data_IF_624831770535
#
_entry.id   IF_624831770535
#
_cell.length_a   1.000
_cell.length_b   1.000
_cell.length_c   1.000
_cell.angle_alpha   90.00
_cell.angle_beta   90.00
_cell.angle_gamma   90.00
#
_symmetry.space_group_name_H-M   'P 1'
#
loop_
_entity.id
_entity.type
_entity.pdbx_description
1 polymer ?
#
# COMPACT_ATOMS: atom_id res chain seq x y z
N UNK A 1 18.24 -29.63 49.10
CA UNK A 1 18.07 -28.35 48.57
C UNK A 1 18.16 -28.23 47.19
N UNK A 2 19.36 -29.02 46.20
CA UNK A 2 19.82 -29.18 44.62
C UNK A 2 18.60 -29.49 43.79
N UNK A 3 17.63 -29.78 44.08
CA UNK A 3 16.68 -30.21 43.05
C UNK A 3 15.09 -29.19 42.68
N UNK A 4 15.75 -27.68 42.98
CA UNK A 4 14.84 -26.59 43.06
C UNK A 4 15.51 -25.76 42.34
N UNK A 5 16.89 -26.00 42.06
CA UNK A 5 17.99 -25.06 41.00
C UNK A 5 17.51 -25.22 39.90
N UNK A 6 17.80 -26.57 40.10
CA UNK A 6 18.18 -27.13 38.03
C UNK A 6 16.81 -27.10 37.60
N UNK A 7 15.68 -27.15 38.32
CA UNK A 7 14.55 -26.92 37.65
C UNK A 7 14.31 -25.52 36.65
N UNK A 8 15.05 -24.66 37.55
CA UNK A 8 15.59 -23.83 37.20
C UNK A 8 15.83 -23.31 35.98
N UNK A 9 17.16 -23.77 36.47
CA UNK A 9 18.03 -23.74 34.62
C UNK A 9 16.95 -24.16 33.57
N UNK A 10 16.68 -25.63 34.10
CA UNK A 10 15.78 -26.21 32.95
C UNK A 10 14.99 -24.99 32.20
N UNK A 11 14.17 -24.77 33.19
CA UNK A 11 13.28 -23.98 32.92
C UNK A 11 13.43 -22.62 31.92
N UNK A 12 14.43 -21.98 32.71
CA UNK A 12 15.34 -20.71 31.97
C UNK A 12 15.87 -21.55 30.54
N UNK A 13 16.59 -22.16 30.25
CA UNK A 13 17.05 -23.19 28.56
C UNK A 13 15.91 -22.77 28.12
N UNK A 14 14.70 -23.60 28.42
CA UNK A 14 13.65 -24.11 27.83
C UNK A 14 13.19 -22.61 27.22
N UNK A 15 12.71 -21.59 28.10
CA UNK A 15 12.37 -20.39 27.90
C UNK A 15 13.22 -19.53 27.13
N UNK A 16 14.44 -19.88 26.53
CA UNK A 16 15.57 -19.35 25.59
C UNK A 16 15.33 -19.77 24.41
N UNK A 17 15.17 -21.51 24.59
CA UNK A 17 14.63 -21.86 23.06
C UNK A 17 13.55 -22.10 22.45
N UNK A 18 12.99 -21.37 23.20
CA UNK A 18 11.18 -21.18 23.06
C UNK A 18 11.37 -19.66 22.35
N UNK A 19 12.14 -19.15 22.79
CA UNK A 19 12.42 -17.82 21.99
C UNK A 19 12.82 -17.44 20.85
N UNK A 20 14.29 -18.51 20.63
CA UNK A 20 14.93 -18.57 19.48
C UNK A 20 14.43 -19.12 18.44
N UNK A 21 13.23 -20.44 18.71
CA UNK A 21 12.73 -20.51 17.86
C UNK A 21 11.73 -20.15 17.35
N UNK A 22 10.92 -19.08 18.09
CA UNK A 22 10.02 -18.00 17.62
C UNK A 22 10.53 -17.06 16.98
N UNK A 23 11.72 -16.37 17.27
CA UNK A 23 12.80 -15.85 16.21
C UNK A 23 13.16 -15.89 15.02
N UNK A 24 13.28 -17.53 15.06
CA UNK A 24 13.62 -18.40 13.57
C UNK A 24 11.92 -18.33 13.40
N UNK A 25 10.59 -18.83 13.47
CA UNK A 25 9.94 -18.84 12.84
C UNK A 25 8.85 -17.35 12.53
N UNK A 26 9.49 -15.67 13.06
CA UNK A 26 9.06 -14.75 12.83
C UNK A 26 10.15 -14.27 11.61
N UNK A 27 11.45 -14.92 11.47
CA UNK A 27 12.31 -14.54 9.94
C UNK A 27 11.31 -15.42 8.85
N UNK A 28 10.75 -16.21 9.38
CA UNK A 28 10.23 -16.88 7.75
C UNK A 28 8.66 -16.80 7.63
N UNK A 29 8.18 -16.28 8.25
CA UNK A 29 6.64 -15.55 8.34
C UNK A 29 6.14 -14.60 8.65
N UNK A 30 6.70 -13.94 8.86
CA UNK A 30 6.44 -12.07 9.18
C UNK A 30 5.66 -11.68 7.68
N UNK A 31 4.89 -10.95 7.49
CA UNK A 31 3.74 -9.86 6.77
C UNK A 31 5.18 -9.07 7.32
N UNK A 32 6.33 -8.48 6.96
CA UNK A 32 6.61 -6.82 6.82
C UNK A 32 6.13 -5.69 7.24
N UNK A 33 5.93 -5.63 8.21
CA UNK A 33 6.03 -4.65 9.22
C UNK A 33 7.55 -3.98 9.53
N UNK A 34 7.64 -2.57 8.59
CA UNK A 34 9.30 -2.18 8.70
C UNK A 34 9.28 -1.80 9.76
N UNK A 35 10.32 -1.56 10.61
CA UNK A 35 10.50 -0.48 11.94
C UNK A 35 9.51 -0.60 13.00
N UNK A 36 9.18 -1.85 13.52
CA UNK A 36 8.79 -2.11 14.39
C UNK A 36 9.41 -2.04 15.92
N UNK A 37 11.05 -1.62 15.43
CA UNK A 37 11.85 -1.96 16.80
C UNK A 37 11.52 -1.03 17.72
N UNK A 38 10.20 0.51 18.28
CA UNK A 38 9.87 0.77 19.14
C UNK A 38 9.24 0.15 19.82
N UNK A 39 8.65 -0.66 19.73
CA UNK A 39 7.54 -1.52 19.46
C UNK A 39 7.98 -2.38 21.69
N UNK A 40 6.82 -2.70 21.83
CA UNK A 40 6.53 -3.68 23.07
C UNK A 40 6.22 -4.86 22.40
N UNK A 41 7.27 -6.13 22.64
CA UNK A 41 7.54 -7.02 22.29
C UNK A 41 6.16 -7.83 22.37
N UNK A 42 5.35 -8.22 22.94
CA UNK A 42 3.76 -8.30 22.84
C UNK A 42 3.23 -7.69 21.66
N UNK A 43 2.97 -6.05 21.43
CA UNK A 43 2.56 -5.59 20.36
C UNK A 43 3.15 -6.38 19.33
N UNK A 44 4.57 -6.26 18.78
CA UNK A 44 5.07 -6.64 17.31
C UNK A 44 4.77 -7.72 17.67
N UNK A 45 4.58 -9.28 17.98
CA UNK A 45 3.82 -10.63 17.84
C UNK A 45 2.80 -10.45 17.97
N UNK A 46 1.35 -9.39 17.86
CA UNK A 46 0.35 -9.66 17.92
C UNK A 46 0.07 -8.68 16.15
N UNK A 47 0.98 -7.80 15.98
CA UNK A 47 0.99 -7.46 14.45
C UNK A 47 2.02 -7.95 13.32
N UNK A 48 2.42 -9.38 13.90
CA UNK A 48 3.31 -10.21 12.91
C UNK A 48 2.34 -11.07 12.61
N UNK A 49 1.23 -11.38 13.38
CA UNK A 49 0.31 -12.59 13.16
C UNK A 49 -1.05 -11.71 12.37
N UNK A 50 -0.99 -10.76 11.84
CA UNK A 50 -1.95 -10.04 11.35
C UNK A 50 -1.68 -9.36 9.62
N UNK A 51 -2.42 -9.84 9.08
CA UNK A 51 -2.22 -9.16 7.96
C UNK A 51 -1.81 -8.02 7.99
N UNK A 52 -1.40 -6.65 6.72
CA UNK A 52 -1.14 -5.53 6.76
C UNK A 52 -2.57 -4.66 6.14
N UNK A 53 -3.53 -4.25 6.68
CA UNK A 53 -4.41 -3.34 6.30
C UNK A 53 -4.06 -2.57 5.00
N UNK A 54 -5.15 -2.82 4.18
CA UNK A 54 -5.17 -1.73 3.06
C UNK A 54 -5.06 -0.55 2.80
N UNK A 55 -4.30 -0.11 2.07
CA UNK A 55 -4.61 1.38 1.75
C UNK A 55 -4.30 1.39 -0.10
N UNK A 56 -5.48 2.25 -0.33
CA UNK A 56 -5.78 2.22 -2.20
C UNK A 56 -5.62 3.64 -2.27
N UNK A 57 -4.71 4.20 -3.43
CA UNK A 57 -4.32 5.41 -4.10
C UNK A 57 -5.03 5.19 -5.06
N UNK A 58 -5.47 6.38 -5.72
CA UNK A 58 -5.74 7.04 -6.80
C UNK A 58 -4.06 7.10 -7.49
N UNK A 59 -3.74 7.71 -9.02
CA UNK A 59 -2.69 7.65 -9.00
C UNK A 59 -3.04 9.67 -9.82
N UNK A 60 -3.64 9.62 -10.26
CA UNK A 60 -4.45 11.03 -11.20
C UNK A 60 -4.26 11.85 -9.52
N UNK A 61 -3.61 13.32 -9.99
CA UNK A 61 -4.12 14.45 -9.39
C UNK A 61 -4.15 13.96 -7.54
N UNK A 62 -3.23 12.84 -7.10
CA UNK A 62 -3.48 12.42 -6.11
C UNK A 62 -2.33 11.65 -5.23
N UNK A 63 -1.39 11.01 -6.38
CA UNK A 63 0.16 10.89 -6.16
C UNK A 63 0.71 12.07 -7.32
N UNK A 64 0.26 12.05 -8.25
CA UNK A 64 1.28 12.50 -9.53
C UNK A 64 0.30 13.10 -10.33
N UNK A 65 0.80 14.30 -11.24
CA UNK A 65 -0.03 14.95 -11.81
C UNK A 65 0.37 14.84 -13.51
N UNK A 66 0.02 14.19 -14.27
CA UNK A 66 0.02 14.84 -15.96
C UNK A 66 0.31 16.50 -16.14
N UNK A 67 1.65 16.95 -16.63
CA UNK A 67 1.60 17.89 -16.76
C UNK A 67 1.85 18.25 -18.41
N UNK A 68 2.06 16.81 -19.36
CA UNK A 68 1.80 17.23 -20.43
C UNK A 68 2.41 15.71 -21.72
N UNK A 69 2.13 15.58 -22.87
CA UNK A 69 2.37 14.50 -23.42
C UNK A 69 2.67 15.23 -24.91
N UNK A 70 3.66 14.15 -25.69
CA UNK A 70 4.85 14.54 -26.60
C UNK A 70 5.55 15.59 -26.55
N UNK A 71 5.18 16.79 -26.31
CA UNK A 71 5.28 18.53 -26.32
C UNK A 71 5.19 18.62 -24.67
N UNK A 72 5.83 19.31 -24.63
CA UNK A 72 5.82 20.00 -23.06
C UNK A 72 5.58 21.66 -23.57
N UNK A 73 4.56 22.51 -22.71
CA UNK A 73 4.69 23.75 -23.12
C UNK A 73 5.61 24.81 -22.45
N UNK A 74 6.67 25.81 -23.48
CA UNK A 74 7.60 26.35 -22.51
C UNK A 74 7.36 27.05 -21.14
N UNK A 75 8.50 26.87 -20.01
CA UNK A 75 8.37 27.58 -18.97
C UNK A 75 7.41 26.72 -17.45
N UNK A 76 6.99 25.40 -18.84
CA UNK A 76 6.35 24.30 -17.74
C UNK A 76 7.64 23.63 -16.99
N UNK A 77 7.01 22.77 -15.24
CA UNK A 77 8.08 22.45 -14.58
C UNK A 77 7.48 21.02 -14.17
N UNK A 78 8.38 19.67 -14.40
CA UNK A 78 8.11 18.07 -14.39
C UNK A 78 9.42 17.71 -13.53
N UNK A 79 8.83 16.94 -12.99
CA UNK A 79 9.84 15.92 -11.56
C UNK A 79 10.46 14.74 -12.50
N UNK A 80 9.82 14.65 -13.86
CA UNK A 80 10.36 12.97 -14.20
C UNK A 80 9.59 12.99 -15.38
N UNK A 81 10.04 12.21 -16.68
CA UNK A 81 9.18 11.57 -17.72
C UNK A 81 9.15 10.03 -17.64
N UNK A 82 8.31 9.82 -18.40
CA UNK A 82 8.08 7.73 -18.54
C UNK A 82 7.95 8.31 -20.75
N UNK A 83 8.53 6.90 -21.22
CA UNK A 83 8.17 6.58 -21.93
C UNK A 83 7.16 5.57 -21.95
N UNK A 84 5.84 6.14 -22.95
CA UNK A 84 5.17 4.97 -23.28
C UNK A 84 5.47 4.16 -24.35
N UNK A 85 4.55 2.57 -24.63
CA UNK A 85 4.92 2.17 -25.55
C UNK A 85 4.16 2.83 -27.29
N UNK A 86 4.13 3.05 -27.42
CA UNK A 86 3.59 4.22 -28.43
C UNK A 86 4.90 5.10 -29.04
N UNK A 87 5.56 5.36 -28.34
CA UNK A 87 6.75 6.19 -28.09
C UNK A 87 6.49 7.45 -27.82
N UNK A 88 5.85 7.85 -27.54
CA UNK A 88 5.37 9.61 -26.84
C UNK A 88 5.71 9.96 -25.60
N UNK A 89 6.40 10.67 -24.88
CA UNK A 89 7.00 10.72 -23.77
C UNK A 89 6.09 11.28 -22.99
N UNK A 90 5.67 11.03 -21.24
CA UNK A 90 4.99 11.95 -20.72
C UNK A 90 5.66 12.45 -19.50
N UNK A 91 5.41 13.47 -19.23
CA UNK A 91 5.62 14.64 -17.95
C UNK A 91 5.24 14.20 -17.22
N UNK A 92 5.49 14.57 -15.52
CA UNK A 92 5.07 14.54 -14.36
C UNK A 92 5.53 15.05 -13.37
N UNK A 93 4.30 15.52 -12.82
CA UNK A 93 4.85 16.19 -11.57
C UNK A 93 4.59 14.92 -10.10
N UNK A 94 5.14 15.02 -9.57
CA UNK A 94 5.00 14.23 -8.20
C UNK A 94 4.49 15.36 -7.36
N UNK A 95 3.81 14.66 -6.27
CA UNK A 95 3.15 15.24 -5.34
C UNK A 95 4.42 15.69 -4.17
N UNK A 96 4.35 16.51 -3.78
CA UNK A 96 5.94 17.36 -2.52
C UNK A 96 5.55 16.03 -1.22
N UNK A 97 6.61 15.58 -1.25
CA UNK A 97 6.85 14.74 -0.14
C UNK A 97 6.67 13.44 -1.00
N UNK A 98 5.71 12.61 -1.12
CA UNK A 98 5.14 11.42 -2.05
C UNK A 98 6.59 10.44 -1.77
N UNK A 99 7.81 10.73 -2.07
CA UNK A 99 8.63 9.29 -2.13
C UNK A 99 8.90 8.97 -0.50
N UNK A 100 8.75 10.24 0.67
CA UNK A 100 8.47 9.55 2.01
C UNK A 100 7.19 9.00 2.68
N UNK A 101 6.33 9.69 1.73
CA UNK A 101 4.83 9.21 2.27
C UNK A 101 5.36 7.87 1.52
N UNK A 102 5.70 7.21 0.55
CA UNK A 102 5.56 5.54 -0.29
C UNK A 102 6.36 4.94 1.00
N UNK A 103 7.59 5.88 1.30
CA UNK A 103 8.50 4.47 2.00
C UNK A 103 7.95 4.23 3.50
N UNK A 104 7.27 5.33 4.06
CA UNK A 104 6.35 5.34 5.68
C UNK A 104 5.19 4.29 5.45
N UNK A 105 4.27 4.49 4.41
CA UNK A 105 2.99 3.75 4.22
C UNK A 105 3.42 2.52 3.61
N UNK A 106 4.26 2.00 2.99
CA UNK A 106 4.49 0.63 2.22
C UNK A 106 5.05 -0.24 3.69
N UNK A 107 5.72 0.25 4.70
CA UNK A 107 5.50 -0.15 6.04
C UNK A 107 4.34 -1.09 6.91
N UNK A 108 3.03 -0.41 6.70
CA UNK A 108 2.16 -0.05 7.57
C UNK A 108 1.19 -0.63 7.13
N UNK A 109 0.76 -0.71 5.75
CA UNK A 109 -0.52 -0.41 5.02
C UNK A 109 0.54 -1.79 3.87
N UNK A 110 -0.64 -2.57 3.23
CA UNK A 110 -0.53 -3.25 1.52
C UNK A 110 -1.26 -1.77 0.72
N UNK A 111 0.20 -1.58 0.28
CA UNK A 111 -0.49 -0.42 -0.82
C UNK A 111 -1.21 -0.78 -2.08
N UNK A 112 -1.97 -0.19 -2.82
CA UNK A 112 -2.85 -0.63 -3.95
C UNK A 112 -3.23 0.69 -4.69
N UNK A 113 -3.16 0.38 -5.97
CA UNK A 113 -3.17 1.33 -6.75
C UNK A 113 -4.67 1.25 -7.81
N UNK A 114 -5.30 1.68 -7.41
CA UNK A 114 -6.82 2.10 -8.03
C UNK A 114 -7.01 3.53 -9.28
N UNK A 115 -6.70 3.20 -10.30
CA UNK A 115 -6.86 4.42 -10.92
C UNK A 115 -7.80 4.48 -12.63
N UNK A 116 -7.87 5.31 -13.03
CA UNK A 116 -9.00 5.48 -13.55
C UNK A 116 -8.00 5.56 -15.32
N UNK A 117 -7.25 5.68 -14.75
CA UNK A 117 -5.78 5.23 -16.41
C UNK A 117 -5.64 3.70 -16.85
N UNK A 118 -5.19 3.86 -18.02
CA UNK A 118 -5.15 2.50 -18.68
C UNK A 118 -3.36 2.30 -18.02
N UNK A 119 -4.02 0.68 -18.22
CA UNK A 119 -2.71 -0.04 -17.44
C UNK A 119 -1.03 0.53 -18.59
N UNK A 120 -1.44 0.47 -19.64
CA UNK A 120 -0.25 1.16 -20.52
C UNK A 120 0.49 2.46 -20.05
N UNK A 121 -0.48 3.40 -19.60
CA UNK A 121 0.23 4.57 -19.30
C UNK A 121 0.49 4.50 -17.64
N UNK A 122 0.04 3.79 -16.72
CA UNK A 122 -0.06 3.88 -15.49
C UNK A 122 1.10 3.07 -15.25
N UNK A 123 1.68 2.48 -15.73
CA UNK A 123 2.62 0.87 -15.44
C UNK A 123 4.25 1.84 -15.53
N UNK A 124 4.51 2.35 -16.23
CA UNK A 124 5.77 3.08 -16.48
C UNK A 124 5.58 4.27 -14.83
N UNK A 125 4.54 5.03 -15.22
CA UNK A 125 4.83 5.90 -13.64
C UNK A 125 4.42 5.02 -12.11
N UNK A 126 4.28 3.96 -12.34
CA UNK A 126 4.15 3.26 -11.15
C UNK A 126 5.42 2.21 -11.00
N UNK A 127 5.83 2.34 -12.30
CA UNK A 127 7.33 1.32 -11.96
C UNK A 127 8.60 2.46 -11.23
N UNK A 128 8.51 3.63 -11.77
CA UNK A 128 9.11 4.82 -11.43
C UNK A 128 9.07 5.11 -9.95
N UNK A 129 8.36 5.45 -9.53
CA UNK A 129 7.93 5.90 -8.28
C UNK A 129 7.91 4.69 -7.38
N UNK A 130 7.95 3.19 -7.42
CA UNK A 130 8.26 1.70 -6.93
C UNK A 130 9.69 2.14 -6.99
N UNK A 131 10.33 2.12 -7.89
CA UNK A 131 12.12 2.04 -8.01
C UNK A 131 12.12 0.59 -7.69
N UNK A 132 11.49 -0.70 -8.13
CA UNK A 132 11.92 -2.03 -7.96
C UNK A 132 11.64 -2.45 -6.06
N UNK A 133 10.97 -1.79 -5.72
CA UNK A 133 10.75 -1.97 -3.38
C UNK A 133 9.46 -2.94 -3.80
N UNK A 134 8.68 -3.18 -4.84
CA UNK A 134 7.53 -3.91 -5.46
C UNK A 134 6.68 -4.02 -3.80
N UNK A 135 6.29 -2.41 -3.84
CA UNK A 135 5.45 -1.72 -2.88
C UNK A 135 3.96 -1.79 -3.22
N UNK A 136 4.15 -1.05 -4.90
CA UNK A 136 3.18 -0.90 -5.75
C UNK A 136 2.80 -2.17 -6.56
N UNK A 137 2.76 -3.51 -5.96
CA UNK A 137 2.49 -4.30 -7.01
C UNK A 137 1.05 -4.68 -7.67
N UNK A 138 0.04 -4.13 -6.38
CA UNK A 138 -1.22 -4.36 -6.66
C UNK A 138 -1.67 -3.20 -7.09
N UNK A 139 -2.86 -3.71 -8.29
CA UNK A 139 -2.82 -2.39 -9.13
C UNK A 139 -4.21 -2.63 -10.04
N UNK A 140 -5.23 -1.75 -9.75
CA UNK A 140 -6.25 -1.68 -11.03
C UNK A 140 -6.64 -0.41 -11.51
N UNK A 141 -7.17 -0.79 -12.94
CA UNK A 141 -7.12 0.17 -13.68
C UNK A 141 -8.40 0.35 -14.34
N UNK A 142 -8.69 1.34 -15.45
CA UNK A 142 -10.01 1.58 -15.87
C UNK A 142 -10.89 0.43 -16.76
N UNK A 143 -9.93 -0.66 -16.71
CA UNK A 143 -10.46 -1.61 -17.32
C UNK A 143 -11.32 -2.90 -15.80
N UNK A 144 -10.84 -2.40 -14.68
CA UNK A 144 -11.17 -2.79 -13.57
C UNK A 144 -12.23 -1.67 -12.82
N UNK A 145 -13.14 -0.30 -13.55
CA UNK A 145 -13.73 0.10 -13.28
C UNK A 145 -15.17 -0.52 -13.60
N UNK A 146 -15.96 -0.48 -12.71
CA UNK A 146 -17.40 -1.13 -13.26
C UNK A 146 -18.43 -0.01 -13.78
N UNK A 147 -19.89 0.08 -13.81
CA UNK A 147 -20.73 0.89 -13.74
C UNK A 147 -21.52 0.87 -12.97
N UNK A 148 -21.72 2.03 -12.37
CA UNK A 148 -23.17 2.81 -11.30
C UNK A 148 -23.79 3.64 -12.03
N UNK A 149 -25.25 3.29 -11.83
CA UNK A 149 -26.31 4.90 -12.82
C UNK A 149 -25.72 4.95 -13.90
N UNK A 150 -25.00 4.25 -14.87
CA UNK A 150 -24.55 4.71 -16.02
C UNK A 150 -23.03 5.19 -16.01
N UNK A 151 -22.97 5.67 -14.69
CA UNK A 151 -21.18 6.13 -14.39
C UNK A 151 -19.89 5.31 -14.72
N UNK A 152 -18.71 5.34 -14.63
CA UNK A 152 -18.15 4.34 -14.36
C UNK A 152 -17.47 4.63 -12.94
N UNK A 153 -17.45 3.66 -12.00
CA UNK A 153 -17.29 3.71 -10.70
C UNK A 153 -15.81 2.82 -10.17
N UNK A 154 -15.34 2.95 -9.20
CA UNK A 154 -14.66 2.06 -8.57
C UNK A 154 -15.14 1.76 -7.60
N UNK A 155 -15.18 0.16 -7.37
CA UNK A 155 -15.65 -0.83 -6.77
C UNK A 155 -14.80 -0.89 -5.63
N UNK A 156 -14.79 -0.38 -4.61
CA UNK A 156 -13.55 -0.78 -3.10
C UNK A 156 -13.68 -2.47 -3.38
N UNK A 157 -14.80 -2.93 -3.39
CA UNK A 157 -15.31 -4.68 -3.58
C UNK A 157 -14.41 -5.51 -4.03
N UNK A 158 -13.92 -4.71 -5.41
CA UNK A 158 -12.53 -5.47 -6.32
C UNK A 158 -11.55 -5.45 -5.58
N UNK A 159 -10.90 -4.52 -4.22
CA UNK A 159 -9.48 -4.73 -3.62
C UNK A 159 -9.25 -6.20 -2.46
N UNK A 160 -10.42 -6.75 -2.65
CA UNK A 160 -10.82 -7.76 -1.19
C UNK A 160 -11.74 -8.30 -0.92
N UNK A 161 -11.68 -9.54 -0.47
CA UNK A 161 -12.64 -9.85 0.34
C UNK A 161 -13.23 -9.61 1.72
N UNK A 162 -12.15 -8.84 2.43
CA UNK A 162 -12.66 -8.47 3.66
C UNK A 162 -12.48 -7.11 3.91
N UNK A 163 -13.42 -6.12 3.30
CA UNK A 163 -14.20 -4.93 3.29
C UNK A 163 -15.04 -5.13 4.52
N UNK A 164 -15.36 -6.02 5.21
CA UNK A 164 -16.43 -5.76 6.35
C UNK A 164 -15.40 -5.02 7.73
N UNK A 165 -14.28 -4.65 7.56
CA UNK A 165 -13.50 -3.53 8.65
C UNK A 165 -13.49 -2.46 8.03
N UNK A 166 -14.39 -2.10 6.77
CA UNK A 166 -14.49 -0.54 6.82
C UNK A 166 -15.34 0.10 7.17
N UNK A 167 -16.18 -0.45 8.31
CA UNK A 167 -16.85 -0.14 9.32
C UNK A 167 -16.06 -0.10 10.79
N UNK A 168 -15.29 1.09 11.51
CA UNK A 168 -14.87 1.06 12.52
C UNK A 168 -13.51 -0.04 12.71
N UNK A 169 -12.58 -0.36 11.63
CA UNK A 169 -11.39 -0.87 12.19
C UNK A 169 -10.51 -0.61 10.48
N UNK A 170 -10.08 0.55 9.99
CA UNK A 170 -8.71 0.91 9.57
C UNK A 170 -8.73 0.59 7.89
N UNK A 171 -9.32 0.71 7.31
CA UNK A 171 -9.11 0.88 5.45
C UNK A 171 -8.85 2.42 5.61
N UNK A 172 -8.03 3.11 5.30
CA UNK A 172 -7.63 4.40 4.52
C UNK A 172 -7.65 4.57 2.84
N UNK A 173 -9.22 5.27 2.67
CA UNK A 173 -8.87 5.23 1.55
C UNK A 173 -8.70 7.28 0.68
N UNK A 174 -7.83 7.03 -0.23
CA UNK A 174 -7.44 8.52 -0.01
C UNK A 174 -7.69 8.82 -1.19
N UNK A 175 -8.83 9.39 -1.54
CA UNK A 175 -9.42 9.54 -2.90
C UNK A 175 -10.07 11.21 -3.13
N UNK A 176 -9.13 11.92 -3.85
CA UNK A 176 -9.41 13.02 -4.72
C UNK A 176 -10.47 13.09 -5.62
N UNK A 177 -11.73 13.08 -4.93
CA UNK A 177 -13.13 13.72 -4.96
C UNK A 177 -14.13 13.10 -4.15
N UNK A 178 -15.03 13.98 -3.31
CA UNK A 178 -15.65 13.10 -2.70
C UNK A 178 -17.32 12.96 -3.41
N UNK A 179 -18.49 12.39 -2.67
CA UNK A 179 -19.87 12.24 -2.73
C UNK A 179 -20.37 11.96 -4.39
N UNK A 180 -21.18 10.44 -3.60
CA UNK A 180 -22.47 10.61 -3.81
C UNK A 180 -22.78 10.02 -2.74
N UNK A 181 -24.40 10.47 -2.08
CA UNK A 181 -24.99 10.56 -0.55
C UNK A 181 -24.80 8.86 -0.17
N UNK A 182 -25.51 9.01 1.06
CA UNK A 182 -25.52 8.17 2.07
C UNK A 182 -25.80 6.49 2.34
N UNK A 183 -25.95 6.31 1.14
CA UNK A 183 -26.18 4.90 0.69
C UNK A 183 -24.66 4.17 0.18
N UNK A 184 -23.99 4.66 -0.06
CA UNK A 184 -22.12 3.41 -0.95
C UNK A 184 -21.07 4.59 -0.53
N UNK A 185 -20.77 3.66 0.38
CA UNK A 185 -19.63 4.14 1.62
C UNK A 185 -18.35 3.81 0.21
N UNK A 186 -18.27 2.85 -0.46
CA UNK A 186 -17.31 2.28 -1.20
C UNK A 186 -17.58 2.33 -2.45
N UNK A 187 -18.11 3.26 -2.70
CA UNK A 187 -17.77 3.96 -4.23
C UNK A 187 -16.92 5.33 -4.65
N UNK A 188 -16.18 5.03 -5.30
CA UNK A 188 -15.11 6.74 -6.08
C UNK A 188 -15.53 6.61 -7.77
N UNK A 189 -16.16 7.72 -7.75
CA UNK A 189 -16.64 7.64 -9.58
C UNK A 189 -14.60 7.76 -10.48
N UNK A 190 -14.90 6.99 -11.51
CA UNK A 190 -14.22 7.38 -12.50
C UNK A 190 -14.54 8.57 -13.55
#
# INVERSE_FOLDING_TARGET
>A
MARKDKNNIVKRQIYRMGYKIKELVYSCAVSNYMDVARMRPYVMYRLALIPKKALVFDLDATLVKVVGIGQLEEGSHYDFKVDLPNGLEIFIFKRPHLDNFLATASRWFDLIVFTAFNNYVADPILDYLDAGRKILNRRLYSHDCGKLYGFRAKFVSLVGRDLSSVDYDGTMLIYNRPFVDHFLEEVSIC
#
